data_IF_929066580421
#
_entry.id   IF_929066580421
#
_cell.length_a   1.000
_cell.length_b   1.000
_cell.length_c   1.000
_cell.angle_alpha   90.00
_cell.angle_beta   90.00
_cell.angle_gamma   90.00
#
_symmetry.space_group_name_H-M   'P 1'
#
loop_
_entity.id
_entity.type
_entity.pdbx_description
1 polymer ?
#
# COMPACT_ATOMS: atom_id res chain seq x y z
N UNK A 1 -14.49 19.81 -10.67
CA UNK A 1 -14.63 18.42 -10.66
C UNK A 1 -15.53 17.81 -9.41
N UNK A 2 -16.76 17.35 -9.61
CA UNK A 2 -17.75 16.89 -8.44
C UNK A 2 -17.25 15.34 -7.85
N UNK A 3 -16.72 15.70 -6.05
CA UNK A 3 -16.47 14.67 -5.85
C UNK A 3 -17.84 13.87 -5.23
N UNK A 4 -18.27 12.45 -6.02
CA UNK A 4 -19.20 11.55 -5.66
C UNK A 4 -18.84 10.67 -3.95
N UNK A 5 -19.24 12.74 -3.23
CA UNK A 5 -19.05 11.61 -1.73
C UNK A 5 -19.27 10.34 -1.63
N UNK A 6 -17.71 9.47 -0.56
CA UNK A 6 -18.36 8.29 -0.25
C UNK A 6 -19.64 7.76 0.88
N UNK A 7 -20.15 9.09 1.14
CA UNK A 7 -21.41 9.20 2.17
C UNK A 7 -22.46 8.53 1.28
N UNK A 8 -22.58 9.40 -0.11
CA UNK A 8 -23.65 9.06 -1.42
C UNK A 8 -23.76 8.19 -1.39
N UNK A 9 -22.78 7.41 -2.21
CA UNK A 9 -22.50 6.17 -2.41
C UNK A 9 -23.34 4.97 -1.17
N UNK A 10 -22.76 5.67 -0.36
CA UNK A 10 -23.04 4.28 0.98
C UNK A 10 -24.82 4.38 1.04
N UNK A 11 -25.33 5.60 0.71
CA UNK A 11 -26.56 5.86 0.82
C UNK A 11 -27.62 5.31 -0.26
N UNK A 12 -26.76 5.14 -1.52
CA UNK A 12 -27.41 4.72 -2.54
C UNK A 12 -27.39 3.43 -2.36
N UNK A 13 -26.24 2.41 -2.26
CA UNK A 13 -26.06 0.73 -1.42
C UNK A 13 -26.90 0.48 -0.46
N UNK A 14 -27.27 1.17 0.28
CA UNK A 14 -28.24 1.03 1.39
C UNK A 14 -29.88 0.80 1.09
N UNK A 15 -30.20 2.04 0.33
CA UNK A 15 -31.26 2.16 0.03
C UNK A 15 -32.01 1.13 -1.37
N UNK A 16 -30.91 0.47 -1.98
CA UNK A 16 -31.02 -0.65 -3.35
C UNK A 16 -31.29 -2.15 -2.30
N UNK A 17 -30.61 -1.70 -1.67
CA UNK A 17 -30.55 -3.27 -0.40
C UNK A 17 -31.70 -3.24 0.73
N UNK A 18 -32.60 -2.15 1.38
CA UNK A 18 -33.75 -2.33 2.05
C UNK A 18 -35.03 -2.97 1.23
N UNK A 19 -34.85 -2.82 -0.10
CA UNK A 19 -36.02 -3.28 -1.15
C UNK A 19 -36.49 -4.53 -1.02
N UNK A 20 -35.18 -5.47 -0.25
CA UNK A 20 -35.33 -6.91 -1.16
C UNK A 20 -35.75 -8.05 0.23
N UNK A 21 -35.32 -8.08 1.08
CA UNK A 21 -35.33 -8.99 2.35
C UNK A 21 -36.48 -8.91 3.51
N UNK A 22 -37.10 -9.85 3.90
CA UNK A 22 -38.10 -10.13 5.24
C UNK A 22 -36.90 -10.41 6.29
N UNK A 23 -37.85 -10.53 7.63
CA UNK A 23 -37.50 -9.53 8.42
C UNK A 23 -37.05 -10.50 9.78
N UNK A 24 -36.58 -11.76 9.58
CA UNK A 24 -35.67 -12.54 10.48
C UNK A 24 -34.21 -12.96 10.72
N UNK A 25 -33.91 -13.09 9.21
CA UNK A 25 -32.81 -13.35 8.82
C UNK A 25 -31.48 -11.83 8.63
N UNK A 26 -32.53 -10.91 8.44
CA UNK A 26 -31.57 -9.96 7.40
C UNK A 26 -30.82 -9.32 8.48
N UNK A 27 -31.33 -8.91 10.10
CA UNK A 27 -30.32 -8.29 10.37
C UNK A 27 -28.74 -8.81 10.84
N UNK A 28 -28.78 -9.74 11.36
CA UNK A 28 -27.28 -10.58 11.37
C UNK A 28 -26.66 -10.44 10.10
N UNK A 29 -27.12 -10.82 8.80
CA UNK A 29 -27.01 -10.75 7.85
C UNK A 29 -26.78 -9.35 7.36
N UNK A 30 -27.11 -8.27 7.68
CA UNK A 30 -26.75 -6.85 6.94
C UNK A 30 -26.06 -6.50 7.74
N UNK A 31 -25.66 -6.51 8.89
CA UNK A 31 -24.31 -6.13 10.09
C UNK A 31 -23.52 -6.85 9.23
N UNK A 32 -23.78 -8.00 9.71
CA UNK A 32 -22.15 -9.00 8.52
C UNK A 32 -21.72 -8.07 7.16
N UNK A 33 -23.10 -7.95 5.97
CA UNK A 33 -22.38 -6.90 5.13
C UNK A 33 -21.94 -5.75 5.49
N UNK A 34 -22.29 -5.26 6.13
CA UNK A 34 -22.04 -3.69 6.30
C UNK A 34 -20.58 -3.52 6.83
N UNK A 35 -20.28 -4.37 7.64
CA UNK A 35 -18.93 -4.74 8.44
C UNK A 35 -18.14 -5.29 7.14
N UNK A 36 -18.33 -5.85 6.54
CA UNK A 36 -17.86 -6.48 5.22
C UNK A 36 -17.47 -5.57 4.52
N UNK A 37 -18.22 -4.59 4.32
CA UNK A 37 -18.12 -3.54 3.26
C UNK A 37 -16.53 -2.80 3.84
N UNK A 38 -17.18 -2.32 5.03
CA UNK A 38 -16.37 -1.60 5.67
C UNK A 38 -14.73 -2.24 5.91
N UNK A 39 -14.82 -3.26 6.18
CA UNK A 39 -13.42 -4.02 5.88
C UNK A 39 -12.54 -3.72 5.12
N UNK A 40 -13.43 -4.22 3.96
CA UNK A 40 -12.86 -4.09 2.48
C UNK A 40 -12.64 -2.68 2.19
N UNK A 41 -13.44 -1.59 2.29
CA UNK A 41 -12.98 -0.10 1.90
C UNK A 41 -11.64 0.24 2.93
N UNK A 42 -11.96 -0.27 4.11
CA UNK A 42 -10.52 0.28 4.48
C UNK A 42 -9.05 -0.63 4.51
N UNK A 43 -9.16 -2.05 3.50
CA UNK A 43 -8.23 -2.70 2.81
C UNK A 43 -7.71 -2.29 1.73
N UNK A 44 -8.88 -1.84 0.77
CA UNK A 44 -8.44 -0.62 -0.30
C UNK A 44 -7.87 0.49 -0.17
N UNK A 45 -8.22 1.11 1.16
CA UNK A 45 -7.50 2.31 1.51
C UNK A 45 -5.93 2.38 1.32
N UNK A 46 -5.94 1.19 2.86
CA UNK A 46 -4.70 0.63 2.99
C UNK A 46 -3.58 0.23 2.05
N UNK A 47 -4.12 -0.55 1.25
CA UNK A 47 -3.36 -0.94 0.08
C UNK A 47 -2.95 0.30 -0.65
N UNK A 48 -4.40 1.37 -0.99
CA UNK A 48 -3.07 2.29 -1.83
C UNK A 48 -2.41 2.96 -1.14
N UNK A 49 -2.27 3.24 -0.14
CA UNK A 49 -1.23 4.04 0.97
C UNK A 49 -0.28 3.05 0.56
N UNK A 50 -0.17 1.40 1.14
CA UNK A 50 1.08 0.81 0.80
C UNK A 50 1.62 1.13 -0.53
N UNK A 51 0.88 0.87 -1.68
CA UNK A 51 1.17 1.50 -3.07
C UNK A 51 2.13 2.57 -2.90
N UNK A 52 1.45 3.57 -2.74
CA UNK A 52 1.94 5.14 -2.65
C UNK A 52 3.33 5.02 -2.33
N UNK A 53 3.74 4.75 -0.71
CA UNK A 53 4.79 4.66 0.31
C UNK A 53 5.68 3.71 -0.77
N UNK A 54 5.66 2.43 -1.16
CA UNK A 54 6.40 1.56 -1.79
C UNK A 54 7.17 2.66 -3.10
N UNK A 55 5.99 2.89 -4.10
CA UNK A 55 6.30 3.57 -4.55
C UNK A 55 7.32 4.97 -4.77
N UNK A 56 7.16 5.56 -4.13
CA UNK A 56 7.79 6.81 -3.11
C UNK A 56 9.33 6.42 -2.88
N UNK A 57 9.29 5.28 -1.96
CA UNK A 57 10.79 4.85 -1.43
C UNK A 57 11.87 4.76 -2.72
N UNK A 58 11.11 3.49 -4.07
CA UNK A 58 11.92 3.05 -5.07
C UNK A 58 11.89 5.06 -6.51
N UNK A 59 11.41 5.54 -6.20
CA UNK A 59 11.69 6.92 -6.82
C UNK A 59 12.55 7.90 -5.71
N UNK A 60 12.74 7.83 -4.77
CA UNK A 60 13.95 8.55 -3.90
C UNK A 60 14.63 7.87 -4.20
N UNK A 61 15.15 6.53 -4.16
CA UNK A 61 16.27 5.59 -4.59
C UNK A 61 16.87 6.10 -6.09
N UNK A 62 16.17 5.90 -6.63
CA UNK A 62 15.98 6.39 -8.00
C UNK A 62 17.26 8.04 -8.01
N UNK A 63 16.07 8.84 -7.44
CA UNK A 63 16.77 10.11 -7.45
C UNK A 63 18.07 10.42 -6.74
N UNK A 64 18.48 9.49 -6.09
CA UNK A 64 19.65 9.52 -5.17
C UNK A 64 20.92 8.70 -5.95
N UNK A 65 20.47 7.79 -6.76
CA UNK A 65 21.00 7.20 -7.73
C UNK A 65 21.72 8.32 -8.83
N UNK A 66 20.27 9.23 -9.23
CA UNK A 66 20.91 10.03 -10.75
C UNK A 66 21.40 11.09 -10.11
N UNK A 67 21.65 11.53 -8.69
CA UNK A 67 22.21 12.68 -7.89
C UNK A 67 23.89 11.98 -8.21
N UNK A 68 24.04 10.74 -7.10
CA UNK A 68 25.31 10.39 -7.03
C UNK A 68 25.80 10.23 -8.83
N UNK A 69 25.21 10.05 -9.70
CA UNK A 69 25.70 9.72 -11.19
C UNK A 69 26.29 11.61 -11.53
N UNK A 70 25.27 12.58 -11.42
CA UNK A 70 25.79 13.64 -11.05
C UNK A 70 26.80 14.59 -10.85
N UNK A 71 26.91 13.79 -9.64
CA UNK A 71 27.81 14.30 -8.50
C UNK A 71 29.37 13.92 -9.24
N UNK A 72 29.18 12.42 -9.17
CA UNK A 72 30.41 11.73 -10.33
C UNK A 72 30.72 12.41 -11.53
N UNK A 73 29.90 12.57 -12.46
CA UNK A 73 30.56 13.33 -13.43
C UNK A 73 31.23 14.99 -13.04
N UNK A 74 30.68 15.78 -12.16
CA UNK A 74 31.08 17.31 -11.50
C UNK A 74 32.31 16.58 -11.45
N UNK A 75 32.91 15.47 -9.97
CA UNK A 75 34.08 15.38 -9.42
C UNK A 75 35.39 15.30 -11.08
N UNK A 76 34.28 14.40 -12.39
CA UNK A 76 35.28 13.91 -13.32
C UNK A 76 35.91 15.43 -14.16
N UNK A 77 35.22 16.15 -14.08
CA UNK A 77 35.72 17.71 -14.51
C UNK A 77 37.17 18.22 -13.98
N UNK A 78 36.64 17.95 -12.64
CA UNK A 78 38.16 18.36 -11.77
C UNK A 78 39.16 17.36 -11.53
N UNK A 79 39.47 16.02 -12.00
CA UNK A 79 40.23 15.20 -11.83
C UNK A 79 41.24 15.06 -12.71
N UNK A 80 42.33 15.26 -12.33
CA UNK A 80 43.74 15.41 -13.05
C UNK A 80 44.81 14.26 -12.61
N UNK A 81 44.06 13.07 -11.71
CA UNK A 81 45.26 12.01 -11.27
C UNK A 81 44.10 11.00 -11.02
N UNK A 82 44.90 9.92 -11.27
CA UNK A 82 44.24 8.53 -10.84
C UNK A 82 43.47 8.20 -9.51
N UNK A 83 44.58 8.48 -8.67
CA UNK A 83 43.83 8.95 -7.22
C UNK A 83 42.56 9.28 -7.06
N UNK A 84 42.61 10.98 -7.75
CA UNK A 84 41.47 11.36 -7.32
C UNK A 84 40.21 10.86 -8.49
N UNK A 85 40.19 10.13 -9.41
CA UNK A 85 39.52 8.97 -10.03
C UNK A 85 38.84 7.93 -8.76
N UNK A 86 40.11 7.61 -8.50
CA UNK A 86 39.60 6.27 -7.86
C UNK A 86 38.66 6.97 -6.19
N UNK A 87 39.22 8.08 -5.62
CA UNK A 87 38.37 8.72 -4.73
C UNK A 87 36.76 9.26 -5.01
N UNK A 88 36.75 9.46 -6.49
CA UNK A 88 35.13 9.80 -7.11
C UNK A 88 34.59 8.50 -7.52
N UNK A 89 35.18 7.72 -7.78
CA UNK A 89 34.70 6.37 -8.02
C UNK A 89 33.89 5.61 -6.44
N UNK A 90 35.17 5.84 -5.60
CA UNK A 90 34.69 5.35 -4.28
C UNK A 90 33.57 6.02 -3.78
N UNK A 91 33.65 7.17 -4.16
CA UNK A 91 32.48 7.90 -3.22
C UNK A 91 31.10 7.71 -3.67
N UNK A 92 31.08 7.48 -5.30
CA UNK A 92 30.00 7.20 -5.68
C UNK A 92 29.47 5.85 -5.49
N UNK A 93 30.27 4.47 -5.18
CA UNK A 93 30.12 3.28 -5.07
C UNK A 93 28.84 3.67 -3.71
N UNK A 94 29.94 4.23 -2.43
CA UNK A 94 29.67 4.54 -0.97
C UNK A 94 28.40 5.41 -0.75
N UNK A 95 27.56 6.64 -2.16
CA UNK A 95 26.26 6.99 -2.16
C UNK A 95 25.54 6.03 -2.85
N UNK A 96 25.53 5.11 -3.77
CA UNK A 96 24.84 4.09 -3.86
C UNK A 96 24.58 3.45 -3.06
N UNK A 97 25.46 2.74 -2.26
CA UNK A 97 25.38 1.98 -1.22
C UNK A 97 24.33 1.90 0.14
N UNK A 98 24.76 3.64 0.60
CA UNK A 98 23.65 4.57 1.20
C UNK A 98 22.34 4.38 0.81
N UNK A 99 22.23 4.80 -0.41
CA UNK A 99 21.00 4.82 -0.68
C UNK A 99 20.39 3.44 -1.21
N UNK A 100 20.77 2.47 -1.05
CA UNK A 100 20.30 1.03 -1.20
C UNK A 100 20.12 0.56 0.29
N UNK A 101 20.42 0.83 1.13
CA UNK A 101 20.73 0.24 2.47
C UNK A 101 19.65 1.36 2.89
N UNK A 102 19.31 2.60 2.91
CA UNK A 102 17.95 3.45 3.36
C UNK A 102 16.80 2.82 2.59
N UNK A 103 16.76 2.67 1.20
CA UNK A 103 15.74 1.99 0.20
C UNK A 103 15.62 0.44 1.09
N UNK A 104 16.47 -0.48 1.29
CA UNK A 104 16.13 -1.78 2.19
C UNK A 104 15.68 -1.48 3.21
N UNK A 105 15.93 -0.61 4.16
CA UNK A 105 15.26 -0.11 5.23
C UNK A 105 14.24 -0.11 5.23
N UNK A 106 13.70 0.84 4.68
CA UNK A 106 12.05 1.40 4.17
C UNK A 106 11.12 0.26 3.80
N UNK A 107 11.82 -0.25 3.28
CA UNK A 107 10.95 -1.59 2.15
C UNK A 107 10.79 -2.06 3.16
N UNK A 108 12.04 -3.07 4.03
CA UNK A 108 11.29 -3.89 5.39
C UNK A 108 11.03 -3.17 6.82
N UNK A 109 10.01 -1.95 6.64
CA UNK A 109 9.74 -0.93 7.55
C UNK A 109 7.98 -1.19 6.70
N UNK A 110 7.79 -1.32 5.12
CA UNK A 110 6.17 -1.42 4.80
C UNK A 110 5.63 -2.60 5.38
N UNK A 111 5.04 -2.67 5.93
CA UNK A 111 3.78 -3.70 5.80
C UNK A 111 2.59 -3.92 5.13
N UNK A 112 2.36 -4.88 4.55
CA UNK A 112 1.76 -4.99 3.53
C UNK A 112 0.35 -5.52 4.53
N UNK A 113 -0.68 -4.83 3.93
CA UNK A 113 -1.96 -4.82 4.45
C UNK A 113 -2.58 -5.99 4.52
N UNK A 114 -2.94 -7.16 5.47
CA UNK A 114 -3.84 -8.44 5.18
C UNK A 114 -5.35 -8.44 4.90
N UNK A 115 -5.46 -8.98 3.71
CA UNK A 115 -7.12 -9.35 3.12
C UNK A 115 -7.94 -9.39 4.43
N UNK A 116 -9.03 -9.05 4.58
CA UNK A 116 -9.84 -9.48 5.81
C UNK A 116 -9.95 -10.98 5.89
N UNK A 117 -10.43 -11.77 7.01
CA UNK A 117 -10.36 -13.33 6.09
C UNK A 117 -12.21 -13.72 6.51
N UNK A 118 -12.39 -14.23 5.25
CA UNK A 118 -13.61 -14.97 5.52
C UNK A 118 -14.35 -15.47 6.65
N UNK A 119 -15.66 -14.63 7.49
CA UNK A 119 -15.93 -15.93 8.27
C UNK A 119 -15.51 -17.60 7.82
N UNK A 120 -15.65 -18.15 8.76
CA UNK A 120 -15.82 -19.25 8.63
C UNK A 120 -17.51 -19.84 8.28
N UNK A 121 -18.02 -20.57 7.07
CA UNK A 121 -19.42 -20.40 7.03
C UNK A 121 -19.77 -21.40 8.44
N UNK A 122 -21.07 -20.34 8.73
CA UNK A 122 -21.34 -21.60 9.81
C UNK A 122 -22.01 -23.09 9.80
N UNK A 123 -21.53 -23.63 10.73
CA UNK A 123 -22.13 -24.82 10.55
C UNK A 123 -23.46 -25.19 11.13
N UNK A 124 -24.01 -26.16 9.35
CA UNK A 124 -25.65 -26.54 9.65
C UNK A 124 -25.64 -26.43 11.00
N UNK A 125 -27.01 -25.70 12.01
CA UNK A 125 -27.51 -26.08 13.43
C UNK A 125 -28.15 -27.64 13.16
N UNK A 126 -27.73 -28.81 14.15
CA UNK A 126 -27.85 -30.08 14.14
C UNK A 126 -29.32 -30.16 13.92
N UNK A 127 -30.07 -30.84 12.93
CA UNK A 127 -31.82 -31.13 12.76
C UNK A 127 -32.11 -31.70 13.82
N UNK A 128 -32.88 -30.85 14.54
CA UNK A 128 -33.62 -31.89 15.57
C UNK A 128 -34.63 -33.09 15.03
N UNK A 129 -34.15 -34.42 15.36
CA UNK A 129 -35.05 -35.26 15.19
C UNK A 129 -36.38 -35.12 15.51
N UNK A 130 -37.40 -35.42 14.97
CA UNK A 130 -39.05 -35.51 15.64
C UNK A 130 -38.68 -36.76 16.20
#
# INVERSE_FOLDING_TARGET
>A
MNFISPKNVALLVAAGLIASTGTAVAADTKDAAVTRAQAQAAFQSSMSTYITSHRAIVDTRRAAHAKALVDFQTALASVTTDAQLQAAKDARKAAVTAADATATAALAALTKPVKPAKPAKATPAPKASA
#
